data_IF_936965740751
#
_entry.id   IF_936965740751
#
_cell.length_a   1.000
_cell.length_b   1.000
_cell.length_c   1.000
_cell.angle_alpha   90.00
_cell.angle_beta   90.00
_cell.angle_gamma   90.00
#
_symmetry.space_group_name_H-M   'P 1'
#
loop_
_entity.id
_entity.type
_entity.pdbx_description
1 polymer ?
#
# COMPACT_ATOMS: atom_id res chain seq x y z
N UNK A 1 23.47 -12.69 3.23
CA UNK A 1 22.61 -13.76 3.49
C UNK A 1 21.84 -12.79 4.68
N UNK A 2 20.96 -11.60 4.64
CA UNK A 2 20.39 -11.09 5.79
C UNK A 2 19.17 -11.71 5.71
N UNK A 3 19.01 -11.94 6.83
CA UNK A 3 17.67 -13.34 6.90
C UNK A 3 16.56 -12.05 7.03
N UNK A 4 15.88 -11.35 6.41
CA UNK A 4 14.03 -10.19 6.59
C UNK A 4 13.30 -10.92 7.75
N UNK A 5 12.93 -12.19 7.60
CA UNK A 5 12.31 -12.73 8.70
C UNK A 5 12.69 -12.45 10.37
N UNK A 6 13.87 -11.93 10.74
CA UNK A 6 14.73 -12.30 11.94
C UNK A 6 14.73 -10.64 12.33
N UNK A 7 14.50 -9.74 11.31
CA UNK A 7 14.42 -8.50 11.61
C UNK A 7 13.22 -7.89 12.52
N UNK A 8 11.76 -8.58 11.76
CA UNK A 8 10.73 -8.02 11.90
C UNK A 8 10.23 -8.66 13.72
N UNK A 9 10.47 -9.49 13.83
CA UNK A 9 10.19 -9.78 15.97
C UNK A 9 8.77 -10.32 15.65
N UNK A 10 8.75 -11.20 14.55
CA UNK A 10 6.95 -11.47 14.36
C UNK A 10 7.31 -13.21 14.95
N UNK A 11 7.23 -14.14 16.07
CA UNK A 11 6.88 -14.51 16.48
C UNK A 11 5.90 -15.06 15.79
N UNK A 12 5.59 -16.50 15.43
CA UNK A 12 4.79 -17.18 15.03
C UNK A 12 3.56 -17.34 16.35
N UNK A 13 2.79 -16.77 16.45
CA UNK A 13 1.55 -17.08 17.30
C UNK A 13 0.78 -18.06 16.30
N UNK A 14 0.48 -18.90 16.41
CA UNK A 14 -0.07 -20.31 16.31
C UNK A 14 -1.51 -19.83 15.90
N UNK A 15 -2.20 -19.80 14.82
CA UNK A 15 -3.53 -20.12 14.41
C UNK A 15 -4.43 -20.61 15.26
N UNK A 16 -4.72 -20.08 15.71
CA UNK A 16 -5.54 -20.69 16.87
C UNK A 16 -6.95 -20.55 15.53
N UNK A 17 -7.57 -21.99 15.56
CA UNK A 17 -8.67 -22.45 15.17
C UNK A 17 -9.90 -21.66 15.52
N UNK A 18 -9.65 -20.68 14.59
CA UNK A 18 -11.35 -19.90 14.60
C UNK A 18 -12.43 -20.67 13.64
N UNK A 19 -13.14 -21.06 14.14
CA UNK A 19 -14.43 -21.95 12.69
C UNK A 19 -14.31 -21.34 11.79
N UNK A 20 -14.43 -21.61 10.50
CA UNK A 20 -15.15 -21.35 9.41
C UNK A 20 -15.83 -20.53 9.29
N UNK A 21 -17.40 -20.27 10.09
CA UNK A 21 -18.20 -19.12 10.11
C UNK A 21 -17.65 -17.94 10.71
N UNK A 22 -16.13 -17.76 11.77
CA UNK A 22 -15.73 -16.82 11.74
C UNK A 22 -15.19 -15.92 11.11
N UNK A 23 -14.48 -16.80 10.30
CA UNK A 23 -13.63 -16.23 9.16
C UNK A 23 -14.18 -15.31 8.16
N UNK A 24 -15.17 -16.24 7.20
CA UNK A 24 -16.35 -15.85 6.75
C UNK A 24 -16.96 -14.22 7.21
N UNK A 25 -17.61 -14.48 8.32
CA UNK A 25 -18.22 -13.33 8.72
C UNK A 25 -16.89 -12.34 8.30
N UNK A 26 -15.98 -12.24 9.53
CA UNK A 26 -14.73 -11.19 9.28
C UNK A 26 -14.25 -10.86 7.75
N UNK A 27 -14.19 -11.90 7.07
CA UNK A 27 -14.06 -11.53 5.72
C UNK A 27 -15.37 -10.47 4.72
N UNK A 28 -16.64 -10.50 5.60
CA UNK A 28 -17.36 -9.93 5.04
C UNK A 28 -17.69 -8.64 5.13
N UNK A 29 -17.15 -8.27 7.08
CA UNK A 29 -17.25 -6.88 7.03
C UNK A 29 -16.08 -6.25 6.45
N UNK A 30 -14.42 -7.03 6.47
CA UNK A 30 -13.68 -5.93 5.36
C UNK A 30 -14.22 -5.79 4.12
N UNK A 31 -14.45 -6.99 3.35
CA UNK A 31 -15.51 -6.49 2.05
C UNK A 31 -16.20 -5.07 1.57
N UNK A 32 -16.65 -4.97 2.93
CA UNK A 32 -17.78 -3.98 2.92
C UNK A 32 -17.66 -2.90 3.39
N UNK A 33 -16.71 -2.70 4.65
CA UNK A 33 -16.03 -1.21 5.23
C UNK A 33 -14.74 -1.12 4.01
N UNK A 34 -14.40 -2.14 3.47
CA UNK A 34 -13.00 -1.36 2.40
C UNK A 34 -13.87 -0.47 0.88
N UNK A 35 -15.07 -0.86 0.72
CA UNK A 35 -15.90 -0.41 -0.45
C UNK A 35 -16.23 1.00 0.25
N UNK A 36 -17.05 1.07 1.52
CA UNK A 36 -17.60 2.09 1.83
C UNK A 36 -16.20 3.17 2.11
N UNK A 37 -14.81 3.09 2.62
CA UNK A 37 -14.00 3.65 2.88
C UNK A 37 -13.52 4.13 1.86
N UNK A 38 -13.02 3.33 0.57
CA UNK A 38 -13.04 3.61 -0.94
C UNK A 38 -13.67 4.93 -1.74
N UNK A 39 -14.98 4.00 -1.42
CA UNK A 39 -16.06 5.57 -2.12
C UNK A 39 -16.19 6.46 -1.24
N UNK A 40 -16.06 6.67 0.33
CA UNK A 40 -16.76 7.74 1.32
C UNK A 40 -15.66 8.16 1.80
N UNK A 41 -14.46 7.80 2.08
CA UNK A 41 -12.93 8.32 2.72
C UNK A 41 -13.44 7.47 4.38
N UNK A 42 -12.30 8.21 5.11
CA UNK A 42 -12.60 7.24 6.16
C UNK A 42 -13.76 8.41 7.13
N UNK A 43 -13.64 10.13 6.96
CA UNK A 43 -14.44 10.36 8.27
C UNK A 43 -15.94 10.57 7.58
N UNK A 44 -16.31 9.97 6.61
CA UNK A 44 -17.75 9.92 6.07
C UNK A 44 -18.16 8.43 6.20
N UNK A 45 -17.57 7.96 6.95
CA UNK A 45 -18.00 6.27 7.41
C UNK A 45 -17.89 6.38 8.62
N UNK A 46 -19.39 5.70 8.74
CA UNK A 46 -19.60 5.21 10.89
C UNK A 46 -19.07 3.47 10.57
N UNK A 47 -19.86 3.25 12.05
CA UNK A 47 -19.74 1.90 11.99
C UNK A 47 -20.80 1.11 12.16
N UNK A 48 -21.80 2.70 11.95
CA UNK A 48 -23.75 2.09 11.81
C UNK A 48 -23.39 2.18 10.36
N UNK A 49 -22.55 2.36 9.36
CA UNK A 49 -22.90 2.23 8.02
C UNK A 49 -22.33 1.47 7.46
N UNK A 50 -21.50 0.20 8.17
CA UNK A 50 -21.02 -0.66 8.25
C UNK A 50 -21.71 -1.94 8.57
N UNK A 51 -22.86 -1.77 9.58
CA UNK A 51 -23.62 -2.40 9.71
C UNK A 51 -24.95 -2.50 8.85
N UNK A 52 -25.38 -1.44 8.40
CA UNK A 52 -26.42 -1.29 7.85
C UNK A 52 -25.89 -1.84 6.63
N UNK A 53 -25.01 -1.30 6.05
CA UNK A 53 -24.74 -2.35 3.91
C UNK A 53 -24.11 -3.46 4.11
N UNK A 54 -23.38 -4.30 5.48
CA UNK A 54 -22.90 -5.75 5.49
C UNK A 54 -24.71 -6.46 6.06
N UNK A 55 -25.71 -5.84 6.71
CA UNK A 55 -26.94 -6.62 6.97
C UNK A 55 -26.28 -7.62 8.66
N UNK A 56 -25.14 -6.67 9.12
CA UNK A 56 -24.84 -7.62 10.80
C UNK A 56 -25.53 -6.60 11.38
N UNK A 57 -26.12 -7.61 12.36
CA UNK A 57 -25.97 -6.56 13.94
C UNK A 57 -24.55 -5.41 14.51
N UNK A 58 -24.71 -4.89 14.81
CA UNK A 58 -23.88 -3.91 16.05
C UNK A 58 -22.98 -4.88 16.87
N UNK A 59 -23.56 -6.05 17.59
CA UNK A 59 -23.02 -6.67 18.12
C UNK A 59 -22.25 -7.88 17.63
N UNK A 60 -22.48 -8.09 16.30
CA UNK A 60 -21.90 -9.17 15.51
C UNK A 60 -20.68 -8.62 15.08
N UNK A 61 -20.53 -6.86 14.39
CA UNK A 61 -19.62 -6.75 14.13
C UNK A 61 -18.59 -6.27 14.73
N UNK A 62 -18.87 -5.87 16.51
CA UNK A 62 -18.02 -5.32 17.57
C UNK A 62 -17.74 -6.39 18.01
N UNK A 63 -17.66 -7.32 18.07
CA UNK A 63 -17.10 -9.27 18.49
C UNK A 63 -15.74 -8.65 17.54
N UNK A 64 -15.60 -8.38 16.19
CA UNK A 64 -14.80 -8.54 15.10
C UNK A 64 -13.69 -7.74 15.42
N UNK A 65 -14.02 -5.99 15.35
CA UNK A 65 -13.72 -5.08 15.50
C UNK A 65 -14.27 -4.26 16.59
N UNK A 66 -13.14 -3.35 17.46
CA UNK A 66 -13.89 -2.39 18.30
C UNK A 66 -13.48 -1.17 17.49
N UNK A 67 -13.24 -1.09 16.79
CA UNK A 67 -13.97 0.53 16.20
C UNK A 67 -13.51 0.64 14.77
N UNK A 68 -13.86 1.57 13.97
CA UNK A 68 -13.23 1.62 13.02
C UNK A 68 -11.96 2.13 12.28
N UNK A 69 -11.37 2.72 13.14
CA UNK A 69 -10.05 2.78 13.19
C UNK A 69 -9.24 1.26 12.91
N UNK A 70 -9.43 0.56 14.14
CA UNK A 70 -8.92 -0.50 13.88
C UNK A 70 -9.43 -1.72 12.50
N UNK A 71 -10.86 -1.79 11.89
CA UNK A 71 -11.10 -1.88 10.92
C UNK A 71 -10.03 -1.19 9.75
N UNK A 72 -10.02 0.06 9.52
CA UNK A 72 -9.25 0.35 8.31
C UNK A 72 -7.59 -0.06 8.55
N UNK A 73 -6.88 0.29 9.90
CA UNK A 73 -5.83 -0.80 10.10
C UNK A 73 -5.70 -2.15 9.76
N UNK A 74 -6.73 -3.02 9.83
CA UNK A 74 -6.81 -4.34 9.82
C UNK A 74 -6.69 -4.75 7.81
N UNK A 75 -7.40 -3.76 7.33
CA UNK A 75 -7.27 -3.95 5.65
C UNK A 75 -6.25 -2.99 5.55
N UNK A 76 -5.58 -2.06 5.87
CA UNK A 76 -4.00 -1.55 5.25
C UNK A 76 -2.88 -2.57 5.33
N UNK A 77 -3.23 -3.46 6.47
CA UNK A 77 -2.62 -5.06 6.87
C UNK A 77 -2.41 -5.40 5.74
N UNK A 78 -3.43 -5.61 4.81
CA UNK A 78 -3.90 -6.47 4.42
C UNK A 78 -3.47 -6.50 2.61
N UNK A 79 -3.52 -4.72 2.53
CA UNK A 79 -2.54 -4.24 1.01
C UNK A 79 -1.24 -4.39 1.13
N UNK A 80 -0.68 -4.53 1.68
CA UNK A 80 0.81 -3.95 2.29
C UNK A 80 1.45 -4.86 1.24
N UNK A 81 2.14 -3.84 0.53
CA UNK A 81 2.99 -4.65 -0.22
C UNK A 81 3.69 -5.17 -0.07
N UNK A 82 3.82 -6.41 -0.87
CA UNK A 82 5.01 -7.73 -0.68
C UNK A 82 6.03 -6.89 -1.78
N UNK A 83 7.24 -6.55 -1.68
CA UNK A 83 8.06 -6.89 -2.58
C UNK A 83 9.10 -7.96 -2.86
N UNK A 84 9.15 -7.87 -3.91
CA UNK A 84 9.93 -9.10 -4.30
C UNK A 84 11.46 -8.83 -3.91
N UNK A 85 11.77 -10.07 -3.25
CA UNK A 85 13.64 -10.13 -3.10
C UNK A 85 14.34 -9.67 -4.49
N UNK A 86 15.35 -9.09 -4.43
CA UNK A 86 16.31 -8.73 -5.75
C UNK A 86 16.87 -9.68 -5.35
N UNK A 87 16.98 -11.12 -6.94
CA UNK A 87 17.51 -11.68 -6.98
C UNK A 87 18.80 -11.15 -7.90
N UNK A 88 20.06 -11.98 -7.31
CA UNK A 88 21.63 -11.72 -7.66
C UNK A 88 21.68 -12.33 -9.07
N UNK A 89 21.83 -11.66 -10.60
CA UNK A 89 22.09 -12.21 -11.64
C UNK A 89 20.56 -12.11 -12.05
N UNK A 90 19.67 -11.20 -11.87
CA UNK A 90 18.69 -10.73 -12.48
C UNK A 90 18.76 -9.12 -12.48
N UNK A 91 18.08 -8.61 -14.34
CA UNK A 91 18.12 -7.54 -14.57
C UNK A 91 17.67 -6.83 -13.06
N UNK A 92 18.36 -5.54 -12.67
CA UNK A 92 17.67 -4.29 -12.39
C UNK A 92 16.76 -3.74 -13.02
N UNK A 93 17.24 -3.07 -14.10
CA UNK A 93 15.39 -2.66 -14.79
C UNK A 93 14.53 -3.38 -15.28
N UNK A 94 14.75 -5.37 -15.13
CA UNK A 94 13.88 -5.88 -14.96
C UNK A 94 12.69 -5.85 -13.68
N UNK A 95 13.57 -5.84 -12.75
CA UNK A 95 13.10 -5.75 -11.61
C UNK A 95 12.29 -4.30 -11.28
N UNK A 96 13.03 -3.39 -11.73
CA UNK A 96 12.38 -1.52 -11.54
C UNK A 96 10.94 -1.78 -12.38
N UNK A 97 11.00 -2.41 -13.78
CA UNK A 97 9.30 -2.41 -14.75
C UNK A 97 8.69 -3.40 -13.89
N UNK A 98 8.69 -4.17 -13.13
CA UNK A 98 7.95 -4.92 -12.30
C UNK A 98 7.48 -3.82 -11.29
N UNK A 99 8.22 -2.99 -10.52
CA UNK A 99 7.83 -2.76 -9.24
C UNK A 99 6.56 -1.19 -10.18
N UNK A 100 7.24 -0.80 -10.95
CA UNK A 100 6.42 0.23 -11.67
C UNK A 100 5.80 -0.31 -12.11
N UNK A 101 5.68 -1.14 -12.92
CA UNK A 101 4.29 -1.83 -12.93
C UNK A 101 3.06 -1.83 -11.84
N UNK A 102 3.04 -2.20 -10.93
CA UNK A 102 2.68 -1.90 -9.65
C UNK A 102 1.71 -1.01 -9.54
N UNK A 103 3.19 0.16 -9.16
CA UNK A 103 2.42 1.60 -8.68
C UNK A 103 1.71 2.28 -10.16
N UNK A 104 1.64 1.83 -11.66
CA UNK A 104 1.34 2.19 -12.00
C UNK A 104 -0.47 1.22 -12.22
N UNK A 105 -0.73 0.30 -12.21
CA UNK A 105 -1.91 -0.16 -11.99
C UNK A 105 -2.53 0.25 -10.85
N UNK A 106 -2.07 0.55 -9.56
CA UNK A 106 -2.68 1.20 -8.43
C UNK A 106 -3.38 2.50 -9.08
N UNK A 107 -2.43 3.55 -9.86
CA UNK A 107 -2.93 4.53 -10.64
C UNK A 107 -4.06 4.46 -10.94
N UNK A 108 -3.91 3.64 -11.94
CA UNK A 108 -5.59 3.21 -12.82
C UNK A 108 -6.68 3.12 -11.74
N UNK A 109 -6.44 2.26 -10.79
CA UNK A 109 -7.67 2.10 -10.02
C UNK A 109 -7.81 3.09 -8.54
N UNK A 110 -6.74 4.05 -8.20
CA UNK A 110 -7.36 5.04 -7.71
C UNK A 110 -8.28 5.46 -6.83
N UNK A 111 -9.56 5.51 -7.76
CA UNK A 111 -10.54 5.70 -7.27
C UNK A 111 -11.43 4.41 -5.88
N UNK A 112 -10.72 3.48 -6.05
CA UNK A 112 -10.86 1.81 -5.39
C UNK A 112 -10.14 2.23 -4.51
N UNK A 113 -8.67 2.86 -4.26
CA UNK A 113 -8.08 2.39 -3.37
C UNK A 113 -8.35 2.87 -1.72
N UNK A 114 -7.72 2.42 -0.81
CA UNK A 114 -8.06 3.07 0.54
C UNK A 114 -6.85 4.31 0.69
N UNK A 115 -6.06 4.84 -0.20
CA UNK A 115 -5.43 5.63 -0.22
C UNK A 115 -5.64 7.00 0.00
N UNK A 116 -7.53 7.70 0.65
CA UNK A 116 -8.23 8.81 0.59
C UNK A 116 -8.18 8.42 1.81
N UNK A 117 -8.45 7.36 2.33
CA UNK A 117 -9.20 6.97 3.58
C UNK A 117 -8.17 7.08 4.59
N UNK A 118 -7.20 6.37 3.92
CA UNK A 118 -5.72 6.95 4.92
C UNK A 118 -5.47 7.94 5.41
N UNK A 119 -5.27 8.88 4.28
CA UNK A 119 -4.50 10.25 4.26
C UNK A 119 -5.72 10.99 5.23
N UNK A 120 -6.96 10.78 5.37
CA UNK A 120 -7.97 11.14 6.35
C UNK A 120 -7.61 10.83 7.67
N UNK A 121 -7.39 9.38 7.66
CA UNK A 121 -7.48 8.66 8.84
C UNK A 121 -5.71 9.66 10.16
N UNK A 122 -4.94 9.23 8.92
CA UNK A 122 -3.77 10.19 9.54
C UNK A 122 -3.91 11.71 9.69
N UNK A 123 -4.52 12.47 9.15
CA UNK A 123 -4.81 13.72 9.47
C UNK A 123 -5.83 13.99 10.56
N UNK A 124 -6.56 12.67 10.81
CA UNK A 124 -7.87 13.23 11.99
C UNK A 124 -7.07 12.52 13.01
N UNK A 125 -6.78 11.50 13.21
CA UNK A 125 -6.34 10.55 14.28
C UNK A 125 -4.63 10.90 15.13
N UNK A 126 -4.24 11.87 14.14
CA UNK A 126 -2.43 12.49 14.33
C UNK A 126 -2.00 10.81 15.01
N UNK A 127 -2.07 9.53 14.12
CA UNK A 127 -1.47 8.74 14.27
C UNK A 127 -0.26 8.49 13.14
N UNK A 128 0.84 8.75 13.77
CA UNK A 128 2.08 8.28 12.74
C UNK A 128 2.11 6.97 13.03
N UNK A 129 0.88 5.96 12.36
CA UNK A 129 1.65 4.78 12.46
C UNK A 129 1.97 3.91 11.45
N UNK A 130 2.39 5.13 10.37
CA UNK A 130 2.50 3.98 9.14
C UNK A 130 3.87 4.34 9.01
N UNK A 131 4.85 4.77 9.98
CA UNK A 131 6.55 4.50 9.88
C UNK A 131 7.07 3.70 9.34
N UNK A 132 6.56 2.56 10.20
CA UNK A 132 7.19 0.66 9.67
C UNK A 132 6.95 0.19 8.31
N UNK A 133 6.23 1.17 7.06
CA UNK A 133 5.64 0.48 5.84
C UNK A 133 6.54 1.92 5.17
N UNK A 134 6.73 2.61 5.59
CA UNK A 134 7.41 3.40 4.73
C UNK A 134 8.98 2.91 4.65
N UNK A 135 9.51 2.97 6.00
CA UNK A 135 10.87 2.54 5.73
C UNK A 135 10.95 1.04 4.95
N UNK A 136 9.97 -0.56 5.02
CA UNK A 136 10.24 -1.24 4.64
C UNK A 136 9.99 -0.58 3.01
N UNK A 137 9.84 0.50 2.22
CA UNK A 137 9.55 0.61 0.75
C UNK A 137 10.74 1.27 0.67
N UNK A 138 11.14 2.21 1.73
CA UNK A 138 13.30 3.08 1.79
C UNK A 138 13.78 2.08 1.50
N UNK A 139 13.78 1.03 2.21
CA UNK A 139 14.85 0.28 2.47
C UNK A 139 15.23 -0.34 0.73
N UNK A 140 13.57 -1.05 0.42
CA UNK A 140 13.84 -1.92 -0.86
C UNK A 140 14.47 -0.69 -2.09
N UNK A 141 13.94 0.48 -1.85
CA UNK A 141 14.17 1.44 -3.02
C UNK A 141 15.67 1.72 -2.92
N UNK A 142 16.50 1.99 -2.16
CA UNK A 142 17.58 1.66 -1.79
C UNK A 142 18.58 0.57 -2.25
N UNK A 143 18.21 -0.53 -1.68
CA UNK A 143 18.18 -1.65 -2.44
C UNK A 143 18.00 -1.73 -3.58
N UNK A 144 17.32 -1.55 -4.40
CA UNK A 144 17.13 -1.73 -5.77
C UNK A 144 17.86 -0.62 -6.49
N UNK A 145 18.25 0.59 -6.13
CA UNK A 145 19.33 1.62 -6.90
C UNK A 145 20.55 1.31 -6.59
N UNK A 146 20.91 0.30 -5.64
CA UNK A 146 22.37 0.24 -5.02
C UNK A 146 22.75 -1.02 -6.23
N UNK A 147 21.66 -1.91 -6.34
CA UNK A 147 22.35 -2.63 -7.42
C UNK A 147 22.28 -2.76 -8.58
N UNK A 148 21.19 -1.86 -9.07
CA UNK A 148 21.45 -1.21 -10.36
C UNK A 148 22.73 -0.55 -10.85
N UNK A 149 23.01 0.20 -10.02
CA UNK A 149 24.40 0.70 -10.02
C UNK A 149 25.45 -0.14 -10.20
N UNK A 150 25.29 -1.30 -8.90
CA UNK A 150 26.39 -2.44 -9.04
C UNK A 150 26.52 -3.17 -10.29
N UNK A 151 25.36 -3.19 -11.20
CA UNK A 151 25.16 -4.11 -12.65
C UNK A 151 25.81 -3.27 -13.36
N UNK A 152 25.60 -1.85 -13.28
CA UNK A 152 26.31 -1.18 -14.25
C UNK A 152 24.93 -0.72 -14.83
N UNK A 153 23.80 -1.09 -14.67
CA UNK A 153 22.47 -0.54 -15.46
C UNK A 153 21.53 1.01 -15.12
N UNK A 154 22.17 0.57 -14.15
CA UNK A 154 21.59 2.39 -13.44
C UNK A 154 22.65 3.43 -13.28
N UNK A 155 22.38 4.34 -13.20
CA UNK A 155 23.39 5.73 -12.84
C UNK A 155 23.40 5.88 -11.12
N UNK A 156 24.42 5.93 -10.79
CA UNK A 156 24.93 6.93 -9.43
C UNK A 156 24.11 7.89 -9.24
N UNK A 157 22.83 7.68 -8.42
CA UNK A 157 22.10 8.64 -8.23
C UNK A 157 21.67 8.35 -6.51
N UNK A 158 21.38 9.51 -6.18
CA UNK A 158 20.77 9.90 -5.12
C UNK A 158 19.28 8.34 -4.71
N UNK A 159 19.26 7.23 -3.84
CA UNK A 159 17.87 6.67 -4.40
C UNK A 159 16.91 7.60 -3.51
N UNK A 160 17.54 8.17 -2.63
CA UNK A 160 15.93 8.61 -1.45
C UNK A 160 15.43 9.91 -2.53
N UNK A 161 15.76 10.64 -3.44
CA UNK A 161 16.02 11.34 -4.12
C UNK A 161 15.51 11.25 -5.21
N UNK A 162 15.52 10.10 -5.95
CA UNK A 162 14.44 9.31 -6.87
C UNK A 162 13.46 9.08 -6.21
N UNK A 163 13.58 8.05 -5.07
CA UNK A 163 12.07 7.82 -4.42
C UNK A 163 11.06 8.72 -3.94
N UNK A 164 11.77 9.92 -3.29
CA UNK A 164 10.89 10.86 -2.93
C UNK A 164 10.23 11.59 -3.93
N UNK A 165 10.63 11.98 -4.98
CA UNK A 165 10.13 12.50 -6.15
C UNK A 165 9.11 11.75 -6.50
N UNK A 166 9.59 9.88 -7.27
CA UNK A 166 8.60 9.50 -7.84
C UNK A 166 7.51 9.36 -6.37
N UNK A 167 7.19 8.61 -5.40
CA UNK A 167 6.47 8.31 -4.09
C UNK A 167 5.26 9.76 -4.13
N UNK A 168 6.14 11.03 -4.08
CA UNK A 168 5.19 12.32 -3.96
C UNK A 168 4.47 12.63 -4.90
N UNK A 169 4.98 12.19 -6.06
CA UNK A 169 3.90 12.34 -7.31
C UNK A 169 3.04 11.13 -7.49
N UNK A 170 3.48 9.58 -7.26
CA UNK A 170 2.59 8.82 -7.14
C UNK A 170 1.08 9.06 -5.81
N UNK A 171 1.80 9.71 -4.98
CA UNK A 171 0.61 9.89 -3.81
C UNK A 171 -0.73 11.01 -4.28
N UNK A 172 0.27 11.89 -5.16
CA UNK A 172 -0.26 13.35 -5.28
C UNK A 172 -1.40 12.61 -6.76
N UNK A 173 -1.29 11.34 -7.58
CA UNK A 173 -2.46 11.12 -8.48
C UNK A 173 -2.96 10.06 -7.47
N UNK A 174 -3.15 9.41 -6.23
CA UNK A 174 -3.37 8.64 -5.49
C UNK A 174 -4.70 9.27 -5.18
N UNK A 175 -4.44 10.62 -4.56
CA UNK A 175 -5.34 11.82 -3.88
C UNK A 175 -6.09 12.71 -4.86
N UNK A 176 -5.59 12.98 -5.86
CA UNK A 176 -6.43 13.97 -6.92
C UNK A 176 -7.11 13.25 -7.99
N UNK A 177 -6.93 11.80 -8.30
CA UNK A 177 -7.57 11.19 -9.24
C UNK A 177 -8.90 10.90 -8.72
N UNK A 178 -9.48 11.14 -7.46
CA UNK A 178 -10.62 10.70 -6.58
C UNK A 178 -11.05 12.08 -7.57
N UNK A 179 -11.02 13.49 -7.47
CA UNK A 179 -11.71 14.73 -7.01
C UNK A 179 -11.68 14.93 -8.96
N UNK A 180 -10.44 14.40 -10.14
CA UNK A 180 -10.86 14.57 -11.38
C UNK A 180 -10.01 13.33 -11.90
N UNK A 181 -10.71 12.80 -13.03
CA UNK A 181 -9.73 12.08 -14.27
C UNK A 181 -8.86 12.28 -14.23
N UNK A 182 -7.52 11.52 -14.13
CA UNK A 182 -6.39 11.97 -15.00
C UNK A 182 -6.63 10.79 -16.04
N UNK A 183 -5.96 11.59 -17.39
CA UNK A 183 -5.37 10.56 -18.61
C UNK A 183 -4.43 9.62 -18.51
N UNK A 184 -4.20 8.46 -19.24
CA UNK A 184 -3.30 7.46 -18.91
C UNK A 184 -1.73 7.98 -18.74
N UNK A 185 -2.03 8.97 -20.21
CA UNK A 185 -0.44 9.48 -20.36
C UNK A 185 -0.24 10.55 -19.20
N UNK A 186 -0.69 10.73 -17.89
CA UNK A 186 0.05 10.89 -17.06
C UNK A 186 0.58 10.33 -15.62
N UNK A 187 -0.02 8.59 -15.82
CA UNK A 187 0.41 7.81 -15.46
C UNK A 187 1.71 7.40 -15.67
N UNK A 188 1.92 7.38 -17.34
CA UNK A 188 2.99 6.69 -17.81
C UNK A 188 4.04 8.09 -17.68
N UNK A 189 3.69 8.78 -17.53
CA UNK A 189 5.10 10.32 -17.51
C UNK A 189 5.32 10.00 -16.00
N UNK A 190 4.37 9.89 -14.87
CA UNK A 190 5.09 10.06 -13.33
C UNK A 190 5.88 8.33 -13.25
N UNK A 191 6.03 7.30 -14.04
CA UNK A 191 6.22 5.95 -14.42
C UNK A 191 7.49 6.19 -15.24
N UNK A 192 7.77 7.13 -16.20
CA UNK A 192 9.03 7.33 -16.84
C UNK A 192 9.66 7.80 -16.65
N UNK A 193 9.52 8.99 -15.76
CA UNK A 193 10.57 10.07 -14.86
C UNK A 193 11.51 9.20 -13.92
N UNK A 194 11.17 7.92 -13.67
CA UNK A 194 11.95 7.25 -12.42
C UNK A 194 12.97 6.77 -13.82
N UNK A 195 12.30 6.41 -14.62
CA UNK A 195 13.57 5.44 -16.06
C UNK A 195 14.02 6.48 -15.96
N UNK A 196 14.34 7.70 -16.64
CA UNK A 196 14.84 8.83 -16.76
C UNK A 196 15.78 9.47 -16.10
N UNK A 197 15.75 9.11 -14.51
CA UNK A 197 16.45 9.38 -13.53
C UNK A 197 17.65 7.93 -13.22
N UNK A 198 17.05 7.27 -13.72
CA UNK A 198 17.80 5.68 -13.20
C UNK A 198 18.62 4.91 -14.51
N UNK A 199 17.96 4.86 -15.22
CA UNK A 199 18.62 4.00 -16.58
C UNK A 199 19.51 4.55 -17.51
N UNK A 200 20.62 3.89 -17.55
CA UNK A 200 21.94 4.30 -18.53
C UNK A 200 21.10 4.19 -19.46
N UNK A 201 21.35 5.21 -20.88
CA UNK A 201 21.56 4.76 -22.49
C UNK A 201 22.15 4.16 -23.04
#
# INVERSE_FOLDING_TARGET
>A
MYDIKKATGWSQKKEVFMGQKGSSTKQKICEVAEKLFAENGYKNVSMQDICDSSGMSKGGIYRHFSSKSELLLSLLQKEKRVFQDIQEGKSAIETLNNLLKIYFEDMKNCKKSLAFALYEFVSTENKITLDSSNEVEKKYWQELVQYGVRTGEFYDVDSDMVMNTFLYAYRGVMMWGRIRPFEEKTFENVVESVRYMLIKK
#
